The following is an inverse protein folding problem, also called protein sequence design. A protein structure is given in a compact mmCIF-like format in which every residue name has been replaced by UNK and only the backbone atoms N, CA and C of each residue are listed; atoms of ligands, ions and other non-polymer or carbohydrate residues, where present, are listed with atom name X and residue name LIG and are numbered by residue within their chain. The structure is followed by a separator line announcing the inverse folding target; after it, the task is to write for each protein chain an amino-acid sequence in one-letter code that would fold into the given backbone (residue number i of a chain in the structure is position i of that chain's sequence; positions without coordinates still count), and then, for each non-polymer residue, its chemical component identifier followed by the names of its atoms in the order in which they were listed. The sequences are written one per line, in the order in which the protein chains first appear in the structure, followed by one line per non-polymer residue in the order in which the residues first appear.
data_IF_526709055859
#
_entry.id   IF_526709055859
#
_cell.length_a   1.000
_cell.length_b   1.000
_cell.length_c   1.000
_cell.angle_alpha   90.00
_cell.angle_beta   90.00
_cell.angle_gamma   90.00
#
_symmetry.space_group_name_H-M   'P 1'
#
loop_
_entity.id
_entity.type
_entity.pdbx_description
1 polymer ?
#
# COMPACT_ATOMS: atom_id res chain seq x y z
N UNK A 1 -16.41 21.79 0.95
CA UNK A 1 -15.30 22.36 0.64
C UNK A 1 -14.35 21.80 -0.42
N UNK A 2 -13.65 22.33 -1.37
CA UNK A 2 -12.59 21.28 -1.81
C UNK A 2 -11.40 21.02 -1.27
N UNK A 3 -11.06 20.07 -1.29
CA UNK A 3 -9.66 19.84 -0.83
C UNK A 3 -8.98 19.92 -1.61
N UNK A 4 -7.56 21.08 -1.16
CA UNK A 4 -6.04 21.31 -1.68
C UNK A 4 -5.14 19.95 -2.13
N UNK A 5 -5.05 19.83 -3.31
CA UNK A 5 -4.04 18.55 -3.90
C UNK A 5 -2.89 18.78 -4.34
N UNK A 6 -2.96 19.82 -4.01
CA UNK A 6 -1.23 20.68 -4.19
C UNK A 6 0.19 20.01 -4.26
N UNK A 7 -0.04 18.85 -3.15
CA UNK A 7 1.18 18.11 -2.93
C UNK A 7 0.97 16.64 -3.03
N UNK A 8 -0.19 16.31 -3.62
CA UNK A 8 -0.85 15.04 -3.66
C UNK A 8 -0.16 14.47 -5.22
N UNK A 9 0.01 13.14 -4.94
CA UNK A 9 0.57 12.17 -6.07
C UNK A 9 -0.59 11.29 -6.54
N UNK A 10 -1.79 11.42 -7.61
CA UNK A 10 -2.34 10.53 -8.05
C UNK A 10 -2.13 9.24 -8.28
N UNK A 11 -2.93 8.39 -7.52
CA UNK A 11 -1.89 6.99 -7.45
C UNK A 11 -3.84 6.20 -7.77
N UNK A 12 -3.62 5.20 -9.08
CA UNK A 12 -4.13 4.58 -9.51
C UNK A 12 -4.08 3.12 -9.15
N UNK A 13 -4.32 2.37 -8.45
CA UNK A 13 -4.08 0.66 -8.11
C UNK A 13 -5.17 0.19 -8.23
N UNK A 14 -4.68 -0.92 -9.19
CA UNK A 14 -5.62 -2.38 -8.60
C UNK A 14 -5.08 -3.43 -7.75
N UNK A 15 -5.80 -4.40 -7.43
CA UNK A 15 -5.77 -5.09 -6.02
C UNK A 15 -6.18 -6.56 -6.68
N UNK A 16 -5.03 -7.44 -6.64
CA UNK A 16 -5.35 -9.00 -6.95
C UNK A 16 -5.20 -10.00 -5.47
N UNK A 17 -6.18 -10.93 -5.28
CA UNK A 17 -5.65 -11.89 -4.76
C UNK A 17 -4.90 -13.08 -5.63
N UNK A 18 -3.53 -13.24 -4.68
CA UNK A 18 -3.01 -14.55 -5.83
C UNK A 18 -2.48 -15.46 -5.10
N UNK A 19 -2.28 -16.63 -5.53
CA UNK A 19 -2.16 -18.11 -5.09
C UNK A 19 -0.76 -18.43 -4.22
N UNK A 20 0.55 -17.59 -5.19
CA UNK A 20 1.75 -17.90 -4.49
C UNK A 20 2.49 -16.73 -4.92
N UNK A 21 4.00 -16.55 -4.54
CA UNK A 21 4.56 -15.82 -4.66
C UNK A 21 5.31 -16.31 -6.32
N UNK A 22 5.33 -15.66 -7.20
CA UNK A 22 6.23 -15.49 -8.81
C UNK A 22 7.93 -16.29 -8.64
N UNK A 23 8.30 -16.97 -7.51
CA UNK A 23 9.69 -16.93 -7.49
C UNK A 23 10.10 -16.00 -6.51
N UNK A 24 11.22 -15.48 -6.76
CA UNK A 24 12.33 -14.86 -5.82
C UNK A 24 11.64 -13.50 -6.33
N UNK A 25 11.37 -12.59 -5.14
CA UNK A 25 11.30 -11.43 -5.32
C UNK A 25 12.86 -10.58 -5.25
N UNK A 26 12.53 -9.36 -5.93
CA UNK A 26 13.83 -8.27 -6.36
C UNK A 26 14.08 -7.79 -4.80
N UNK A 27 13.04 -7.41 -4.15
CA UNK A 27 13.21 -6.84 -3.26
C UNK A 27 12.17 -7.20 -2.05
N UNK A 28 12.54 -7.15 -0.59
CA UNK A 28 11.59 -7.50 0.56
C UNK A 28 11.65 -6.55 1.68
N UNK A 29 10.66 -5.91 1.84
CA UNK A 29 10.17 -4.66 3.24
C UNK A 29 9.70 -5.20 4.20
N UNK A 30 9.59 -5.39 5.02
CA UNK A 30 8.92 -5.31 5.90
C UNK A 30 7.75 -3.94 6.04
N UNK A 31 6.36 -4.34 6.25
CA UNK A 31 5.87 -2.91 6.38
C UNK A 31 4.75 -2.77 7.68
N UNK A 32 5.02 -2.05 8.56
CA UNK A 32 3.79 -1.75 10.03
C UNK A 32 2.87 -0.23 9.56
N UNK A 33 1.34 -0.51 9.53
CA UNK A 33 1.10 0.67 8.87
C UNK A 33 0.08 1.13 10.18
N UNK A 34 -0.18 1.94 10.64
CA UNK A 34 -0.97 2.03 11.42
C UNK A 34 -2.26 3.33 11.20
N UNK A 35 -3.35 2.76 10.88
CA UNK A 35 -4.13 3.28 10.42
C UNK A 35 -4.83 4.46 11.63
N UNK A 36 -5.29 5.79 11.28
CA UNK A 36 -4.94 6.78 12.53
C UNK A 36 -6.83 6.51 12.53
N UNK A 37 -7.31 6.36 13.53
CA UNK A 37 -9.08 6.20 13.91
C UNK A 37 -9.22 7.11 13.71
N UNK A 38 -10.90 7.36 12.29
CA UNK A 38 -11.25 8.09 12.62
C UNK A 38 -10.88 9.62 11.34
N UNK A 39 -10.01 9.40 10.83
CA UNK A 39 -9.06 9.69 10.08
C UNK A 39 -9.03 8.97 8.92
N UNK A 40 -8.38 10.03 7.47
CA UNK A 40 -7.76 9.35 6.52
C UNK A 40 -5.98 9.26 6.08
N UNK A 41 -5.44 9.32 7.74
CA UNK A 41 -3.81 9.21 8.01
C UNK A 41 -3.33 7.51 8.33
N UNK A 42 -2.08 7.75 7.44
CA UNK A 42 -1.85 6.01 7.64
C UNK A 42 -0.21 6.73 8.07
N UNK A 43 0.12 6.17 9.38
CA UNK A 43 1.79 6.45 9.88
C UNK A 43 2.25 4.78 9.16
N UNK A 44 3.37 4.86 8.67
CA UNK A 44 4.06 3.68 8.03
C UNK A 44 5.50 3.60 8.29
N UNK A 45 5.98 2.85 8.89
CA UNK A 45 7.45 1.98 8.99
C UNK A 45 7.72 1.08 7.78
N UNK A 46 9.16 1.47 7.04
CA UNK A 46 9.45 0.37 6.55
C UNK A 46 10.62 -0.27 6.90
N UNK A 47 10.57 -1.31 6.67
CA UNK A 47 12.21 -2.09 7.48
C UNK A 47 12.61 -2.60 5.69
N UNK A 48 13.95 -2.32 5.34
CA UNK A 48 14.28 -2.97 3.86
C UNK A 48 15.23 -4.07 4.36
N UNK A 49 15.93 -4.64 3.42
CA UNK A 49 16.61 -6.20 3.98
C UNK A 49 17.74 -5.95 4.81
N UNK A 50 18.52 -4.49 4.12
CA UNK A 50 19.75 -4.11 4.97
C UNK A 50 18.93 -3.83 6.53
N UNK A 51 18.43 -3.47 6.70
CA UNK A 51 17.95 -3.04 8.11
C UNK A 51 17.61 -1.02 8.15
N UNK A 52 17.79 -0.90 6.57
CA UNK A 52 16.93 0.75 6.92
C UNK A 52 15.89 1.05 7.46
N UNK A 53 15.61 2.32 8.18
CA UNK A 53 14.25 2.22 8.41
C UNK A 53 13.75 3.57 7.62
N UNK A 54 12.70 3.64 7.36
CA UNK A 54 11.72 4.91 6.60
C UNK A 54 10.16 4.67 7.51
N UNK A 55 10.31 6.51 8.07
CA UNK A 55 9.14 6.35 8.48
C UNK A 55 8.22 7.12 7.61
N UNK A 56 6.57 7.46 7.33
CA UNK A 56 6.21 8.21 6.92
C UNK A 56 4.45 8.31 7.38
N UNK A 57 4.13 10.03 7.62
CA UNK A 57 2.52 9.92 7.33
C UNK A 57 2.19 10.64 5.83
N UNK A 58 0.94 9.16 5.87
CA UNK A 58 0.28 9.68 4.58
C UNK A 58 -1.12 10.04 4.89
N UNK A 59 -1.40 10.71 3.75
CA UNK A 59 -2.94 11.15 3.91
C UNK A 59 -3.30 10.75 2.58
N UNK A 60 -4.72 9.94 2.69
CA UNK A 60 -4.94 9.48 1.26
C UNK A 60 -6.88 9.83 1.35
N UNK A 61 -7.26 10.52 0.04
CA UNK A 61 -8.21 11.03 -0.49
C UNK A 61 -8.87 10.87 -1.87
N UNK A 62 -9.89 9.64 -1.66
CA UNK A 62 -10.32 9.36 -3.01
C UNK A 62 -11.03 10.64 -3.95
N UNK A 63 -10.85 10.26 -5.19
CA UNK A 63 -10.83 11.26 -6.16
C UNK A 63 -11.88 10.44 -6.90
N UNK A 64 -13.00 9.51 -6.50
CA UNK A 64 -14.22 8.92 -7.08
C UNK A 64 -14.89 8.05 -5.73
N UNK A 65 -15.64 7.53 -6.25
CA UNK A 65 -17.10 6.74 -4.84
C UNK A 65 -16.31 5.44 -4.90
N UNK A 66 -14.85 4.89 -5.14
CA UNK A 66 -14.16 3.42 -4.81
C UNK A 66 -12.60 3.53 -4.56
N UNK A 67 -12.35 2.63 -4.27
CA UNK A 67 -10.99 2.77 -3.46
C UNK A 67 -9.33 2.38 -5.09
N UNK A 68 -10.02 2.91 -6.34
CA UNK A 68 -9.17 3.05 -7.04
C UNK A 68 -8.01 4.04 -7.55
N UNK A 69 -9.28 4.88 -7.28
CA UNK A 69 -8.37 6.48 -7.85
C UNK A 69 -8.11 7.21 -6.22
N UNK A 70 -7.01 7.29 -5.76
CA UNK A 70 -6.74 8.52 -4.73
C UNK A 70 -5.52 9.31 -4.94
N UNK A 71 -5.78 11.04 -3.97
CA UNK A 71 -5.02 11.21 -4.32
C UNK A 71 -3.99 11.36 -2.81
N UNK A 72 -2.48 10.87 -2.67
CA UNK A 72 -1.74 10.78 -1.75
C UNK A 72 -0.54 11.54 -1.55
N UNK A 73 -0.84 12.16 -0.29
CA UNK A 73 0.51 13.33 0.28
C UNK A 73 1.13 12.24 1.52
N UNK A 74 2.69 12.19 1.08
CA UNK A 74 3.28 11.61 2.19
C UNK A 74 4.35 12.55 2.75
N UNK A 75 4.27 12.56 4.37
CA UNK A 75 5.28 13.42 4.95
C UNK A 75 6.58 12.41 5.47
N UNK A 76 7.72 12.57 5.15
CA UNK A 76 8.93 11.66 5.94
C UNK A 76 8.72 12.40 7.57
N UNK A 77 8.80 11.56 8.34
CA UNK A 77 9.19 11.35 9.63
C UNK A 77 10.27 11.26 10.44
N UNK A 78 10.94 12.02 11.36
CA UNK A 78 11.92 12.06 12.38
C UNK A 78 11.95 10.96 13.60
N UNK A 79 12.57 10.65 14.33
CA UNK A 79 12.17 9.15 15.18
C UNK A 79 11.04 10.15 16.32
N UNK A 80 10.93 11.76 16.74
CA UNK A 80 10.11 12.50 17.82
C UNK A 80 9.17 12.82 17.22
N UNK A 81 8.68 13.12 15.92
CA UNK A 81 7.48 13.12 15.00
C UNK A 81 7.11 12.01 15.26
N UNK A 82 8.12 10.36 14.93
CA UNK A 82 7.22 9.48 14.82
C UNK A 82 6.40 8.97 16.27
N UNK A 83 7.16 9.04 17.25
CA UNK A 83 7.11 8.66 19.08
C UNK A 83 5.48 9.58 19.17
N UNK A 84 5.73 10.43 18.78
CA UNK A 84 4.40 11.57 18.89
C UNK A 84 3.19 11.13 18.42
N UNK A 85 3.10 11.11 17.20
CA UNK A 85 2.46 10.85 16.05
C UNK A 85 1.86 9.26 16.35
N UNK A 86 2.65 8.23 16.80
CA UNK A 86 2.44 6.88 17.44
C UNK A 86 1.37 6.40 18.52
N UNK A 87 1.27 8.15 19.84
CA UNK A 87 0.20 7.49 20.38
C UNK A 87 -1.25 8.17 20.06
N UNK A 88 -1.18 8.27 18.77
CA UNK A 88 -2.71 8.30 18.42
C UNK A 88 -3.29 6.92 18.39
N UNK A 89 -4.88 6.98 18.33
CA UNK A 89 -5.73 5.72 18.15
C UNK A 89 -5.49 4.99 17.01
N UNK A 90 -5.01 4.00 16.94
CA UNK A 90 -5.18 3.30 15.28
C UNK A 90 -4.94 2.18 15.34
N UNK A 91 -5.57 1.65 14.38
CA UNK A 91 -5.82 -0.17 13.92
C UNK A 91 -4.30 -0.30 12.66
N UNK A 92 -3.53 -1.71 12.95
CA UNK A 92 -2.81 -1.89 12.98
C UNK A 92 -2.67 -2.98 11.70
N UNK A 93 -1.97 -2.59 10.47
CA UNK A 93 -1.70 -3.76 9.58
C UNK A 93 -0.16 -4.05 9.47
N UNK A 94 0.19 -5.24 9.19
CA UNK A 94 1.70 -6.00 9.01
C UNK A 94 1.63 -6.90 8.28
N UNK A 95 2.63 -6.29 7.51
CA UNK A 95 2.96 -7.11 6.27
C UNK A 95 4.44 -7.34 5.78
N UNK A 96 4.63 -8.22 4.84
CA UNK A 96 6.07 -8.10 4.00
C UNK A 96 5.77 -7.84 2.41
N UNK A 97 6.32 -7.03 2.41
CA UNK A 97 5.80 -6.99 0.77
C UNK A 97 7.05 -6.85 -0.29
N UNK A 98 7.15 -7.88 -0.74
CA UNK A 98 7.71 -8.53 -2.43
C UNK A 98 7.57 -7.48 -3.46
N UNK A 99 8.60 -7.32 -3.36
CA UNK A 99 8.34 -6.29 -5.09
C UNK A 99 9.47 -7.20 -6.35
N UNK A 100 8.35 -7.25 -7.04
CA UNK A 100 9.39 -8.11 -8.13
C UNK A 100 8.69 -7.72 -9.69
N UNK A 101 9.98 -7.40 -10.08
CA UNK A 101 9.97 -6.72 -11.60
C UNK A 101 10.31 -7.71 -12.78
N UNK A 102 9.29 -7.86 -13.59
CA UNK A 102 9.68 -8.52 -14.65
C UNK A 102 9.52 -7.78 -16.11
N UNK A 103 9.74 -7.99 -17.37
CA UNK A 103 9.63 -7.30 -18.78
C UNK A 103 9.08 -5.86 -18.28
N UNK A 104 9.67 -4.82 -17.34
CA UNK A 104 9.53 -3.96 -17.24
C UNK A 104 7.93 -3.59 -16.18
N UNK A 105 7.79 -4.52 -15.94
CA UNK A 105 6.37 -4.61 -14.81
C UNK A 105 6.55 -4.70 -13.61
N UNK A 106 6.15 -3.68 -12.49
CA UNK A 106 6.62 -3.99 -11.05
C UNK A 106 5.61 -4.05 -10.26
N UNK A 107 5.21 -5.86 -9.81
CA UNK A 107 3.97 -5.79 -8.97
C UNK A 107 4.53 -5.76 -7.16
N UNK A 108 3.57 -5.09 -6.59
CA UNK A 108 3.98 -4.96 -5.39
C UNK A 108 2.82 -6.55 -4.64
N UNK A 109 3.57 -7.46 -3.79
CA UNK A 109 3.00 -8.78 -3.51
C UNK A 109 2.79 -8.47 -1.88
N UNK A 110 1.57 -8.30 -1.31
CA UNK A 110 2.01 -7.81 0.39
C UNK A 110 1.56 -9.34 0.71
N UNK A 111 2.72 -9.53 1.50
CA UNK A 111 2.06 -10.92 2.11
C UNK A 111 1.36 -11.15 4.15
N UNK A 112 0.17 -10.65 4.42
CA UNK A 112 -0.05 -10.67 5.23
C UNK A 112 -0.09 -11.38 6.46
N UNK A 113 -0.43 -11.70 7.87
CA UNK A 113 0.40 -11.87 8.69
C UNK A 113 -0.18 -13.90 8.45
N UNK A 114 -1.60 -13.56 8.42
CA UNK A 114 -2.60 -14.76 7.58
C UNK A 114 -2.13 -15.84 6.39
N UNK A 115 -0.87 -15.43 5.93
CA UNK A 115 -0.61 -16.03 5.02
C UNK A 115 -1.17 -15.68 3.99
N UNK A 116 -2.23 -14.86 3.66
CA UNK A 116 -2.71 -14.09 2.04
C UNK A 116 -1.70 -13.34 1.33
N UNK A 117 -1.75 -13.45 0.07
CA UNK A 117 -1.17 -12.63 -0.64
C UNK A 117 -2.04 -11.79 -1.71
N UNK A 118 -1.88 -10.31 -1.72
CA UNK A 118 -2.22 -9.56 -2.11
C UNK A 118 -1.73 -8.75 -3.08
N UNK A 119 -1.52 -8.66 -4.50
CA UNK A 119 -1.09 -8.01 -5.24
C UNK A 119 -1.07 -6.52 -5.96
N UNK A 120 -0.69 -5.76 -5.99
CA UNK A 120 -1.06 -3.95 -6.29
C UNK A 120 -0.09 -4.08 -7.28
N UNK A 121 -0.64 -3.26 -8.54
CA UNK A 121 -0.86 -2.84 -9.67
C UNK A 121 -0.74 -0.97 -9.92
N UNK A 122 -0.07 -0.28 -9.92
CA UNK A 122 -0.26 0.98 -9.88
C UNK A 122 -0.36 1.58 -11.04
N UNK A 123 -0.90 1.62 -11.78
CA UNK A 123 -1.02 1.76 -13.51
C UNK A 123 -0.86 3.23 -13.79
N UNK A 124 -0.33 4.35 -12.66
CA UNK A 124 -0.22 5.65 -12.53
C UNK A 124 -1.14 6.68 -13.19
N UNK A 125 -0.64 7.42 -14.78
CA UNK A 125 -1.04 8.55 -15.49
C UNK A 125 -1.20 7.63 -16.54
N UNK A 126 -1.07 6.89 -17.30
CA UNK A 126 -0.89 5.71 -18.01
C UNK A 126 -2.39 4.56 -18.33
N UNK A 127 -2.43 4.33 -19.61
CA UNK A 127 -3.51 3.51 -19.77
C UNK A 127 -2.87 2.24 -19.05
N UNK A 128 -4.36 1.18 -18.50
CA UNK A 128 -3.96 -0.32 -17.39
C UNK A 128 -2.85 -0.80 -17.82
N UNK A 129 -2.07 -0.88 -17.11
CA UNK A 129 -0.94 -1.90 -17.68
C UNK A 129 -2.20 -3.35 -17.44
N UNK A 130 -1.84 -4.36 -18.60
CA UNK A 130 -1.77 -5.50 -18.24
C UNK A 130 -1.43 -6.94 -17.24
N UNK A 131 -2.68 -7.26 -16.85
CA UNK A 131 -2.17 -7.82 -15.95
C UNK A 131 -1.07 -8.88 -16.08
N UNK A 132 0.06 -9.23 -15.51
CA UNK A 132 1.23 -9.64 -16.22
C UNK A 132 0.61 -11.61 -16.02
N UNK A 133 1.20 -12.26 -17.00
CA UNK A 133 0.54 -13.79 -17.17
C UNK A 133 1.80 -14.41 -15.80
N UNK A 134 2.74 -13.97 -15.45
CA UNK A 134 3.40 -14.74 -14.12
C UNK A 134 3.00 -14.66 -12.79
N UNK A 135 1.67 -14.00 -12.94
CA UNK A 135 1.17 -13.19 -11.61
C UNK A 135 -0.07 -14.61 -11.70
N UNK A 136 -0.55 -15.13 -10.62
CA UNK A 136 -1.18 -16.54 -10.54
C UNK A 136 -2.54 -15.41 -9.86
N UNK A 137 -3.24 -14.89 -10.84
CA UNK A 137 -4.69 -14.30 -10.01
C UNK A 137 -5.59 -15.00 -9.49
N UNK A 138 -5.90 -15.41 -8.74
CA UNK A 138 -7.08 -15.70 -8.19
C UNK A 138 -8.17 -14.96 -8.30
N UNK A 139 -8.26 -13.50 -7.44
CA UNK A 139 -9.64 -12.87 -7.81
C UNK A 139 -9.40 -11.42 -7.77
N UNK A 140 -9.88 -10.29 -8.50
CA UNK A 140 -9.42 -9.07 -8.50
C UNK A 140 -10.87 -8.81 -7.40
N UNK A 141 -9.81 -8.07 -6.96
CA UNK A 141 -10.29 -7.17 -5.65
C UNK A 141 -10.49 -5.80 -5.80
N UNK A 142 -9.79 -5.15 -6.52
CA UNK A 142 -9.72 -3.56 -6.91
C UNK A 142 -11.05 -2.86 -6.48
N UNK A 143 -12.22 -3.04 -6.27
CA UNK A 143 -13.17 -2.16 -6.04
C UNK A 143 -13.93 -2.79 -4.82
N UNK A 144 -13.35 -3.99 -4.29
CA UNK A 144 -13.75 -4.43 -2.94
C UNK A 144 -13.18 -3.61 -2.01
N UNK A 145 -13.87 -3.05 -0.79
CA UNK A 145 -14.18 -2.27 0.15
C UNK A 145 -12.72 -3.33 1.39
N UNK A 146 -13.53 -4.41 1.54
CA UNK A 146 -13.20 -5.44 2.51
C UNK A 146 -11.26 -5.79 2.22
N UNK A 147 -10.85 -5.53 1.40
CA UNK A 147 -9.68 -5.58 0.85
C UNK A 147 -8.23 -4.23 0.46
N UNK A 148 -9.01 -3.11 1.06
CA UNK A 148 -8.34 -1.93 1.59
C UNK A 148 -7.50 -1.90 2.83
N UNK A 149 -6.07 -1.49 2.77
CA UNK A 149 -5.32 -1.80 3.94
C UNK A 149 -6.11 -1.06 5.21
N UNK A 150 -6.64 -0.14 5.13
CA UNK A 150 -7.76 0.57 6.28
C UNK A 150 -8.86 -0.30 6.87
N UNK A 151 -9.68 -1.21 5.75
CA UNK A 151 -10.20 -2.35 6.60
C UNK A 151 -9.76 -3.83 7.22
N UNK A 152 -8.40 -3.81 6.24
CA UNK A 152 -7.38 -5.27 6.84
C UNK A 152 -7.01 -4.77 8.61
N UNK A 153 -6.59 -4.23 8.59
CA UNK A 153 -5.79 -3.32 9.58
C UNK A 153 -6.96 -3.45 11.14
N UNK A 154 -6.24 -4.10 12.05
CA UNK A 154 -6.95 -4.62 13.49
C UNK A 154 -6.00 -4.02 14.57
#
# INVERSE_FOLDING_TARGET
MAVSLKYAVVVRERRFLVSKLPGVADERRRIVDRYVTGTRLRLREVVTEDGAVTRKLGHKVRLGEGPREIACTSLYLDDDEWEVLCALPAQTLRKVRHLVTRDGVTVAIDELEDGTLLAEIDDQDGPPVPVPGWLDVLRDVTDDEEWTGARLAR
#
